data_IF_357694392129
#
_entry.id   IF_357694392129
#
_cell.length_a   1.000
_cell.length_b   1.000
_cell.length_c   1.000
_cell.angle_alpha   90.00
_cell.angle_beta   90.00
_cell.angle_gamma   90.00
#
_symmetry.space_group_name_H-M   'P 1'
#
loop_
_entity.id
_entity.type
_entity.pdbx_description
1 polymer ?
#
# COMPACT_ATOMS: atom_id res chain seq x y z
N UNK A 1 -10.87 -12.43 19.50
CA UNK A 1 -10.88 -13.81 18.97
C UNK A 1 -10.64 -13.90 17.72
N UNK A 2 -9.93 -14.70 16.68
CA UNK A 2 -9.26 -14.21 14.99
C UNK A 2 -10.43 -15.21 14.67
N UNK A 3 -10.86 -14.72 13.51
CA UNK A 3 -11.55 -14.85 12.44
C UNK A 3 -11.09 -15.48 11.17
N UNK A 4 -11.51 -16.40 9.99
CA UNK A 4 -11.29 -16.18 8.47
C UNK A 4 -11.93 -15.28 7.82
N UNK A 5 -11.48 -14.32 7.56
CA UNK A 5 -12.41 -13.08 7.07
C UNK A 5 -12.49 -13.37 5.46
N UNK A 6 -11.55 -13.77 4.87
CA UNK A 6 -11.59 -14.00 3.03
C UNK A 6 -10.20 -14.93 3.06
N UNK A 7 -10.35 -15.88 1.65
CA UNK A 7 -9.11 -16.28 1.09
C UNK A 7 -9.00 -15.45 -0.63
N UNK A 8 -7.93 -15.10 -0.90
CA UNK A 8 -7.63 -14.33 -2.08
C UNK A 8 -6.93 -15.75 -3.17
N UNK A 9 -7.49 -16.10 -4.34
CA UNK A 9 -6.99 -16.95 -5.05
C UNK A 9 -6.00 -16.51 -5.89
N UNK A 10 -5.96 -15.21 -5.72
CA UNK A 10 -5.02 -14.43 -6.98
C UNK A 10 -4.26 -13.26 -6.20
N UNK A 11 -3.21 -13.03 -6.49
CA UNK A 11 -2.38 -11.86 -5.99
C UNK A 11 -3.46 -10.75 -5.51
N UNK A 12 -3.39 -10.05 -4.18
CA UNK A 12 -4.16 -9.00 -3.75
C UNK A 12 -3.55 -7.51 -3.75
N UNK A 13 -3.98 -7.03 -2.73
CA UNK A 13 -3.55 -5.46 -2.94
C UNK A 13 -3.06 -5.33 -2.26
N UNK A 14 -2.32 -5.97 -1.08
CA UNK A 14 -1.47 -6.33 -0.33
C UNK A 14 0.30 -7.06 -0.34
N UNK A 15 0.19 -7.12 -1.72
CA UNK A 15 0.98 -7.49 -2.50
C UNK A 15 2.37 -7.01 -2.07
N UNK A 16 2.96 -5.82 -2.56
CA UNK A 16 3.85 -4.64 -2.43
C UNK A 16 4.52 -5.14 -0.73
N UNK A 17 3.48 -4.98 0.15
CA UNK A 17 4.00 -5.21 1.44
C UNK A 17 4.37 -6.71 2.15
N UNK A 18 4.15 -7.91 1.22
CA UNK A 18 4.89 -8.89 1.19
C UNK A 18 5.85 -9.58 0.17
N UNK A 19 5.60 -8.69 -0.44
CA UNK A 19 6.90 -8.36 -1.32
C UNK A 19 8.29 -8.08 -0.49
N UNK A 20 8.26 -6.76 0.17
CA UNK A 20 9.17 -6.12 0.75
C UNK A 20 9.26 -7.05 2.20
N UNK A 21 8.50 -7.77 2.84
CA UNK A 21 8.44 -8.38 3.92
C UNK A 21 9.10 -9.74 3.65
N UNK A 22 9.59 -10.27 1.86
CA UNK A 22 10.31 -11.40 2.03
C UNK A 22 9.28 -12.72 1.69
N UNK A 23 7.88 -12.01 1.50
CA UNK A 23 7.20 -12.97 0.94
C UNK A 23 7.08 -13.22 -0.38
N UNK A 24 7.90 -13.84 -1.44
CA UNK A 24 7.54 -13.96 -2.84
C UNK A 24 6.72 -14.94 -3.30
N UNK A 25 5.24 -14.56 -2.67
CA UNK A 25 4.52 -16.00 -3.31
C UNK A 25 4.69 -16.23 -4.66
N UNK A 26 4.76 -15.19 -6.31
CA UNK A 26 5.00 -15.53 -7.07
C UNK A 26 6.35 -16.73 -7.38
N UNK A 27 7.72 -16.30 -6.25
CA UNK A 27 8.35 -17.13 -7.10
C UNK A 27 8.11 -18.40 -6.25
N UNK A 28 7.58 -18.75 -4.78
CA UNK A 28 7.18 -20.03 -4.43
C UNK A 28 6.21 -20.36 -5.21
N UNK A 29 4.73 -19.62 -5.77
CA UNK A 29 4.25 -20.71 -6.82
C UNK A 29 4.60 -21.29 -7.49
N UNK A 30 5.92 -20.27 -8.47
CA UNK A 30 6.40 -20.74 -9.55
C UNK A 30 7.85 -21.85 -9.77
N UNK A 31 8.18 -22.14 -8.37
CA UNK A 31 9.21 -22.98 -8.02
C UNK A 31 8.36 -24.20 -7.30
N UNK A 32 7.41 -24.39 -6.79
CA UNK A 32 6.46 -25.35 -6.70
C UNK A 32 5.44 -26.07 -8.08
N UNK A 33 5.17 -25.01 -8.71
CA UNK A 33 4.00 -25.37 -9.85
C UNK A 33 4.65 -25.75 -10.93
N UNK A 34 5.84 -25.39 -11.36
CA UNK A 34 6.46 -25.06 -12.84
C UNK A 34 8.36 -26.31 -12.45
N UNK A 35 8.46 -26.17 -11.23
CA UNK A 35 9.86 -26.07 -11.40
C UNK A 35 10.09 -28.04 -9.90
N UNK A 36 8.71 -28.36 -9.42
CA UNK A 36 8.93 -29.44 -8.49
C UNK A 36 9.64 -29.03 -7.07
N UNK A 37 10.34 -27.70 -6.95
CA UNK A 37 10.51 -27.40 -5.96
C UNK A 37 10.43 -27.12 -4.80
N UNK A 38 10.41 -27.27 -3.62
CA UNK A 38 9.83 -26.32 -2.47
C UNK A 38 11.13 -25.17 -2.40
N UNK A 39 10.89 -23.96 -2.14
CA UNK A 39 11.69 -23.13 -1.65
C UNK A 39 12.33 -23.19 0.17
N UNK A 40 13.20 -22.75 0.50
CA UNK A 40 13.38 -22.80 1.93
C UNK A 40 12.80 -21.81 2.53
N UNK A 41 12.36 -21.99 3.75
CA UNK A 41 11.93 -21.09 4.89
C UNK A 41 12.54 -19.84 4.78
N UNK A 42 12.11 -18.56 4.66
CA UNK A 42 12.51 -17.34 4.41
C UNK A 42 11.76 -16.35 6.19
N UNK A 43 12.97 -16.10 6.74
CA UNK A 43 12.77 -15.15 8.04
C UNK A 43 11.79 -13.46 7.09
N UNK A 44 10.64 -13.67 7.68
CA UNK A 44 9.54 -12.26 7.45
C UNK A 44 10.18 -11.22 8.17
N UNK A 45 10.20 -10.27 7.61
CA UNK A 45 10.18 -8.78 7.82
C UNK A 45 8.70 -8.29 8.35
N UNK A 46 8.56 -7.93 9.90
CA UNK A 46 7.57 -7.65 10.44
C UNK A 46 7.33 -6.19 10.80
N UNK A 47 8.59 -5.36 10.71
CA UNK A 47 8.83 -4.34 11.15
C UNK A 47 8.52 -3.27 10.05
N UNK A 48 8.22 -3.94 9.16
CA UNK A 48 7.90 -2.82 7.68
C UNK A 48 6.26 -2.47 7.45
N UNK A 49 6.42 -1.23 7.10
CA UNK A 49 4.83 -0.52 6.57
C UNK A 49 5.03 -0.09 5.25
N UNK A 50 3.98 -0.59 4.55
CA UNK A 50 3.75 -0.50 2.69
C UNK A 50 2.69 0.56 2.53
N UNK A 51 3.05 1.67 1.81
CA UNK A 51 2.01 2.98 1.60
C UNK A 51 1.81 3.18 -0.42
N UNK A 52 0.56 4.02 -0.02
CA UNK A 52 0.13 3.43 -1.35
C UNK A 52 -0.17 5.51 -1.28
N UNK A 53 0.75 6.58 -1.61
CA UNK A 53 1.15 7.40 -1.64
C UNK A 53 0.02 8.35 -2.26
N UNK A 54 -0.75 7.85 -3.82
CA UNK A 54 -1.67 8.58 -4.04
C UNK A 54 -3.55 8.46 -3.32
N UNK A 55 -3.79 7.30 -3.13
CA UNK A 55 -5.23 7.11 -2.32
C UNK A 55 -4.41 7.94 -0.55
N UNK A 56 -3.60 7.92 -0.36
CA UNK A 56 -3.00 8.51 1.01
C UNK A 56 -3.86 10.51 0.98
N UNK A 57 -2.86 10.50 -0.03
CA UNK A 57 -2.90 12.02 -0.59
C UNK A 57 -4.10 12.75 -0.67
N UNK A 58 -4.80 11.62 -1.31
CA UNK A 58 -6.24 12.31 -1.88
C UNK A 58 -7.12 12.41 -0.51
N UNK A 59 -6.73 11.53 0.28
CA UNK A 59 -8.02 11.53 1.89
C UNK A 59 -6.91 12.48 2.70
N UNK A 60 -5.66 12.81 2.55
CA UNK A 60 -4.86 14.43 2.99
C UNK A 60 -5.83 15.51 2.46
N UNK A 61 -6.13 15.91 1.21
CA UNK A 61 -6.72 16.64 0.53
C UNK A 61 -7.94 16.74 1.08
N UNK A 62 -8.65 15.51 1.17
CA UNK A 62 -10.05 15.56 1.73
C UNK A 62 -10.61 16.28 2.91
N UNK A 63 -9.17 15.83 3.89
CA UNK A 63 -9.72 16.10 5.41
C UNK A 63 -8.95 17.74 5.51
N UNK A 64 -7.92 18.04 4.90
CA UNK A 64 -7.60 19.53 4.94
C UNK A 64 -8.60 20.40 4.10
N UNK A 65 -9.37 20.20 2.83
CA UNK A 65 -9.93 21.44 1.97
C UNK A 65 -11.47 20.80 2.17
N UNK A 66 -11.93 19.23 2.41
CA UNK A 66 -13.53 18.63 2.13
C UNK A 66 -13.96 17.88 3.07
N UNK A 67 -13.74 18.74 4.58
CA UNK A 67 -13.65 17.88 5.96
C UNK A 67 -15.52 17.58 6.01
N UNK A 68 -16.44 18.33 4.78
CA UNK A 68 -17.85 18.33 4.56
C UNK A 68 -17.89 16.63 3.84
N UNK A 69 -17.29 16.36 2.81
CA UNK A 69 -17.40 15.44 2.25
C UNK A 69 -17.46 13.96 2.86
N UNK A 70 -16.96 14.14 4.58
CA UNK A 70 -16.42 13.07 5.21
C UNK A 70 -18.18 12.03 6.13
N UNK A 71 -18.38 11.38 5.37
CA UNK A 71 -19.65 10.75 5.57
C UNK A 71 -19.49 10.57 7.27
N UNK A 72 -18.64 10.22 7.61
CA UNK A 72 -19.02 9.98 9.68
C UNK A 72 -18.35 11.16 10.33
N UNK A 73 -19.66 12.16 10.45
CA UNK A 73 -19.10 13.56 11.30
C UNK A 73 -18.43 12.87 12.80
N UNK A 74 -18.61 11.83 13.07
CA UNK A 74 -18.18 11.56 14.61
C UNK A 74 -16.97 11.67 14.44
N UNK A 75 -16.25 11.32 13.44
CA UNK A 75 -14.47 11.18 13.61
C UNK A 75 -13.75 12.88 13.23
N UNK A 76 -13.35 13.63 14.20
CA UNK A 76 -12.84 14.70 14.59
C UNK A 76 -11.60 14.80 14.20
N UNK A 77 -11.10 15.15 12.52
CA UNK A 77 -9.63 14.80 12.15
C UNK A 77 -9.40 16.64 12.64
N UNK A 78 -8.11 16.31 13.94
CA UNK A 78 -7.22 17.90 13.60
C UNK A 78 -6.56 17.59 12.14
N UNK A 79 -6.34 18.86 11.50
CA UNK A 79 -6.01 18.88 10.34
C UNK A 79 -4.26 18.70 10.43
N UNK A 80 -3.38 19.53 11.13
CA UNK A 80 -2.64 19.62 11.49
C UNK A 80 -1.69 18.14 11.96
N UNK A 81 -2.71 17.49 12.73
CA UNK A 81 -1.95 16.22 13.11
C UNK A 81 -1.86 15.46 11.90
N UNK A 82 -3.02 15.31 11.08
CA UNK A 82 -2.73 14.82 9.56
C UNK A 82 -1.91 15.14 8.73
N UNK A 83 -1.41 15.69 8.93
CA UNK A 83 -0.28 16.79 7.77
C UNK A 83 1.21 15.89 8.47
N UNK A 84 1.06 16.58 9.70
CA UNK A 84 2.16 16.06 10.55
C UNK A 84 2.58 14.59 10.46
N UNK A 85 1.99 13.74 10.63
CA UNK A 85 1.69 12.35 10.68
C UNK A 85 2.13 11.70 8.75
N UNK A 86 1.11 12.24 8.27
CA UNK A 86 1.63 12.06 6.86
C UNK A 86 2.74 12.37 6.28
N UNK A 87 3.90 13.33 6.67
CA UNK A 87 4.81 13.90 6.36
C UNK A 87 5.84 12.64 7.38
N UNK A 88 5.75 12.58 8.39
CA UNK A 88 6.39 11.71 9.07
C UNK A 88 7.14 10.14 9.01
N UNK A 89 5.34 9.94 8.60
CA UNK A 89 5.26 8.26 7.89
C UNK A 89 5.88 8.19 6.81
N UNK A 90 6.38 9.34 6.12
CA UNK A 90 6.97 9.41 4.63
C UNK A 90 8.25 9.55 4.75
N UNK A 91 8.88 9.77 6.11
CA UNK A 91 10.57 10.01 6.37
C UNK A 91 10.90 8.70 6.96
N UNK A 92 10.05 7.27 7.49
CA UNK A 92 10.10 6.38 8.32
C UNK A 92 11.05 5.37 7.22
N UNK A 93 12.08 4.96 7.25
CA UNK A 93 12.59 3.97 6.51
C UNK A 93 12.28 2.58 6.31
N UNK A 94 11.72 2.28 7.54
CA UNK A 94 11.02 1.19 7.37
C UNK A 94 9.44 1.29 6.02
N UNK A 95 9.12 2.30 5.95
CA UNK A 95 7.94 2.17 5.14
C UNK A 95 8.08 2.30 3.93
N UNK A 96 7.76 1.63 2.77
CA UNK A 96 8.20 0.80 1.70
C UNK A 96 6.89 1.27 0.54
N UNK A 97 7.25 2.12 -0.43
CA UNK A 97 6.10 2.42 -1.45
C UNK A 97 5.73 1.56 -1.83
N UNK A 98 4.27 1.56 -2.22
CA UNK A 98 3.47 0.11 -3.26
C UNK A 98 4.01 0.01 -4.47
N UNK A 99 3.78 1.24 -5.01
CA UNK A 99 4.02 1.50 -6.80
C UNK A 99 5.92 2.16 -7.18
N UNK A 100 6.30 3.10 -6.42
CA UNK A 100 7.28 4.00 -6.71
C UNK A 100 8.32 2.38 -6.08
N UNK A 101 9.30 2.64 -7.03
CA UNK A 101 10.79 2.32 -7.47
C UNK A 101 11.41 3.43 -7.64
N UNK A 102 12.59 3.52 -7.77
CA UNK A 102 13.74 4.67 -7.96
C UNK A 102 14.33 3.93 -9.45
N UNK A 103 14.47 2.68 -9.46
CA UNK A 103 14.74 1.69 -10.63
C UNK A 103 14.04 1.37 -11.63
N UNK A 104 12.90 1.80 -11.22
CA UNK A 104 11.26 1.84 -12.54
C UNK A 104 10.37 3.16 -12.08
N UNK A 105 10.40 4.00 -12.07
CA UNK A 105 9.30 5.16 -11.70
C UNK A 105 8.16 5.38 -13.02
N UNK A 106 7.59 4.80 -13.89
CA UNK A 106 6.95 4.80 -15.24
C UNK A 106 5.88 4.21 -14.66
N UNK A 107 5.69 3.38 -13.67
CA UNK A 107 4.63 2.73 -13.63
C UNK A 107 3.99 3.90 -12.11
N UNK A 108 4.78 4.67 -11.09
CA UNK A 108 4.47 5.84 -10.41
C UNK A 108 3.70 6.92 -11.17
N UNK A 109 4.21 7.24 -12.72
CA UNK A 109 3.62 8.15 -13.12
C UNK A 109 2.42 7.79 -14.00
N UNK A 110 2.62 6.82 -14.46
CA UNK A 110 1.01 6.05 -15.03
C UNK A 110 0.18 5.99 -14.35
N UNK A 111 -0.14 5.67 -12.87
CA UNK A 111 -0.76 5.52 -11.73
C UNK A 111 -1.23 7.08 -11.37
N UNK A 112 -0.16 8.26 -11.23
CA UNK A 112 -0.58 9.40 -11.26
C UNK A 112 -1.47 10.45 -12.15
N UNK A 113 -1.01 9.76 -13.22
CA UNK A 113 -1.92 10.12 -14.50
C UNK A 113 -2.82 9.60 -14.53
N UNK A 114 -3.42 8.33 -14.46
CA UNK A 114 -4.93 7.69 -14.22
C UNK A 114 -5.53 8.52 -12.73
N UNK A 115 -4.56 8.28 -12.06
CA UNK A 115 -5.63 9.08 -10.56
C UNK A 115 -5.84 10.51 -11.18
N UNK A 116 -5.24 11.56 -11.70
CA UNK A 116 -5.63 12.82 -12.29
C UNK A 116 -7.02 13.05 -13.37
N UNK A 117 -6.85 11.77 -14.07
CA UNK A 117 -7.81 11.85 -15.64
C UNK A 117 -8.72 10.85 -15.06
N UNK A 118 -9.15 9.84 -14.42
CA UNK A 118 -10.38 9.96 -13.55
C UNK A 118 -11.32 11.01 -12.80
N UNK A 119 -10.65 12.04 -12.18
CA UNK A 119 -11.38 13.21 -11.96
C UNK A 119 -12.40 13.89 -12.99
N UNK A 120 -12.40 13.33 -14.23
CA UNK A 120 -13.68 13.62 -15.02
C UNK A 120 -14.82 12.55 -15.18
N UNK A 121 -15.08 12.06 -14.26
CA UNK A 121 -16.45 11.62 -14.62
C UNK A 121 -17.50 11.48 -13.14
#
# INVERSE_FOLDING_TARGET
>A
SVCLMEINGRFWGSQPLALHSGAHFAWFMFSVGALGTVPDQITIRTDLQARFFIPELRRLLRVLFRNSLIQDRSKRFNRFAELARFLIDYLDPRSRYYVFSVRDPLPFFADLWFSLTQRFR
#
